data_IF_810685747990
#
_entry.id   IF_810685747990
#
_cell.length_a   1.000
_cell.length_b   1.000
_cell.length_c   1.000
_cell.angle_alpha   90.00
_cell.angle_beta   90.00
_cell.angle_gamma   90.00
#
_symmetry.space_group_name_H-M   'P 1'
#
loop_
_entity.id
_entity.type
_entity.pdbx_description
1 polymer ?
#
# COMPACT_ATOMS: atom_id res chain seq x y z
N UNK A 1 5.80 -24.08 19.60
CA UNK A 1 5.47 -23.52 18.10
C UNK A 1 5.11 -24.52 17.10
N UNK A 2 4.48 -25.35 17.06
CA UNK A 2 4.03 -25.73 16.01
C UNK A 2 3.63 -25.36 15.01
N UNK A 3 4.49 -24.52 13.48
CA UNK A 3 3.71 -23.92 12.91
C UNK A 3 3.67 -24.98 11.58
N UNK A 4 2.39 -25.05 11.01
CA UNK A 4 2.71 -26.45 9.70
C UNK A 4 3.12 -25.22 8.44
N UNK A 5 4.51 -25.33 8.17
CA UNK A 5 5.00 -25.01 6.79
C UNK A 5 4.89 -25.73 5.70
N UNK A 6 4.10 -27.09 5.97
CA UNK A 6 4.06 -28.02 4.87
C UNK A 6 2.85 -27.68 3.71
N UNK A 7 1.98 -26.51 4.44
CA UNK A 7 0.91 -26.26 3.85
C UNK A 7 0.88 -25.65 2.29
N UNK A 8 1.15 -26.38 1.47
CA UNK A 8 1.68 -26.28 -0.13
C UNK A 8 2.97 -26.17 -0.55
N UNK A 9 2.91 -26.07 -2.12
CA UNK A 9 3.92 -26.73 -2.79
C UNK A 9 5.01 -25.03 -2.63
N UNK A 10 5.32 -24.24 -1.62
CA UNK A 10 6.07 -23.09 -1.69
C UNK A 10 7.23 -23.30 -0.62
N UNK A 11 7.37 -24.41 0.05
CA UNK A 11 9.07 -24.99 0.26
C UNK A 11 9.69 -25.50 -1.08
N UNK A 12 9.32 -25.00 -1.84
CA UNK A 12 10.14 -25.14 -3.45
C UNK A 12 11.21 -23.81 -3.26
N UNK A 13 12.06 -23.57 -2.92
CA UNK A 13 13.31 -22.94 -2.86
C UNK A 13 14.10 -21.71 -1.66
N UNK A 14 13.42 -22.46 -1.00
CA UNK A 14 14.13 -21.73 0.74
C UNK A 14 14.90 -22.67 0.81
N UNK A 15 16.54 -22.43 1.30
CA UNK A 15 17.49 -23.33 2.32
C UNK A 15 17.30 -23.64 3.19
N UNK A 16 17.63 -25.08 4.16
CA UNK A 16 17.87 -25.23 5.26
C UNK A 16 18.32 -24.20 6.37
N UNK A 17 19.09 -23.53 5.29
CA UNK A 17 20.25 -23.16 6.22
C UNK A 17 19.63 -21.21 6.37
N UNK A 18 18.70 -20.68 5.63
CA UNK A 18 17.65 -19.89 6.12
C UNK A 18 16.89 -20.09 7.17
N UNK A 19 15.90 -21.40 6.56
CA UNK A 19 14.85 -21.52 7.63
C UNK A 19 15.79 -21.31 9.24
N UNK A 20 17.27 -22.27 9.15
CA UNK A 20 18.02 -22.31 10.71
C UNK A 20 18.06 -20.79 11.28
N UNK A 21 18.46 -19.80 10.26
CA UNK A 21 18.98 -18.42 10.40
C UNK A 21 17.88 -17.63 11.11
N UNK A 22 16.58 -18.08 10.62
CA UNK A 22 15.17 -17.39 10.71
C UNK A 22 14.38 -17.53 11.59
N UNK A 23 14.39 -19.15 11.87
CA UNK A 23 13.71 -19.51 13.21
C UNK A 23 14.75 -19.65 13.98
N UNK A 24 15.53 -19.48 14.13
CA UNK A 24 16.66 -19.45 15.79
C UNK A 24 16.13 -18.08 16.44
N UNK A 25 15.76 -16.90 16.07
CA UNK A 25 15.57 -16.14 16.52
C UNK A 25 14.02 -15.56 16.69
N UNK A 26 13.03 -16.08 16.24
CA UNK A 26 12.15 -15.97 16.27
C UNK A 26 11.11 -15.82 17.72
N UNK A 27 10.45 -15.59 18.07
CA UNK A 27 9.71 -15.33 19.40
C UNK A 27 8.06 -15.26 19.06
N UNK A 28 7.32 -15.33 20.13
CA UNK A 28 5.94 -15.35 20.11
C UNK A 28 6.18 -13.79 20.92
N UNK A 29 5.38 -12.95 19.77
CA UNK A 29 4.89 -11.27 20.07
C UNK A 29 3.52 -10.70 20.56
N UNK A 30 3.02 -11.02 21.86
CA UNK A 30 1.75 -11.24 22.55
C UNK A 30 1.48 -9.51 21.80
N UNK A 31 1.48 -8.42 21.38
CA UNK A 31 1.09 -7.39 20.88
C UNK A 31 0.37 -7.78 19.74
N UNK A 32 1.00 -8.51 19.21
CA UNK A 32 0.40 -9.31 17.72
C UNK A 32 -1.01 -9.57 18.36
N UNK A 33 -1.13 -10.82 18.72
CA UNK A 33 -2.48 -11.17 19.17
C UNK A 33 -3.35 -10.03 19.73
N UNK A 34 -2.93 -9.53 20.17
CA UNK A 34 -3.59 -8.52 21.25
C UNK A 34 -4.45 -7.08 19.86
N UNK A 35 -3.16 -7.13 18.78
CA UNK A 35 -3.61 -6.48 17.55
C UNK A 35 -4.83 -6.73 16.75
N UNK A 36 -4.08 -7.88 16.66
CA UNK A 36 -5.78 -9.07 15.88
C UNK A 36 -6.48 -9.11 16.21
N UNK A 37 -6.77 -8.78 17.34
CA UNK A 37 -8.42 -9.57 18.30
C UNK A 37 -8.98 -8.04 18.62
N UNK A 38 -8.41 -6.92 17.93
CA UNK A 38 -8.78 -5.54 18.15
C UNK A 38 -9.49 -5.67 17.45
N UNK A 39 -10.98 -5.30 17.11
CA UNK A 39 -11.87 -4.60 16.37
C UNK A 39 -12.92 -3.71 17.03
N UNK A 40 -12.13 -2.20 16.12
CA UNK A 40 -12.81 -1.16 16.55
C UNK A 40 -14.31 -1.47 16.28
N UNK A 41 -15.60 -0.89 17.40
CA UNK A 41 -16.81 -0.98 17.18
C UNK A 41 -17.39 0.35 16.45
N UNK A 42 -16.88 1.34 16.70
CA UNK A 42 -17.57 2.38 16.11
C UNK A 42 -16.76 2.69 14.58
N UNK A 43 -17.80 2.67 13.76
CA UNK A 43 -17.84 3.69 12.91
C UNK A 43 -17.33 4.66 12.37
N UNK A 44 -16.21 5.56 11.90
CA UNK A 44 -15.97 6.73 11.63
C UNK A 44 -16.71 7.11 10.64
N UNK A 45 -16.91 8.16 9.86
CA UNK A 45 -17.33 9.30 9.53
C UNK A 45 -16.17 9.51 8.20
N UNK A 46 -16.64 8.97 6.65
CA UNK A 46 -15.35 9.87 5.70
C UNK A 46 -14.53 11.00 6.16
N UNK A 47 -15.34 12.01 6.52
CA UNK A 47 -14.66 13.58 6.80
C UNK A 47 -13.98 13.52 8.17
N UNK A 48 -14.51 12.85 8.84
CA UNK A 48 -13.84 12.36 10.26
C UNK A 48 -12.16 11.60 9.78
N UNK A 49 -12.27 10.81 8.90
CA UNK A 49 -11.08 9.86 8.88
C UNK A 49 -9.97 10.97 7.98
N UNK A 50 -10.84 11.75 6.76
CA UNK A 50 -9.60 12.94 6.19
C UNK A 50 -9.41 13.42 7.05
N UNK A 51 -10.13 14.41 7.77
CA UNK A 51 -9.40 15.00 8.98
C UNK A 51 -8.20 14.55 9.70
N UNK A 52 -8.62 13.38 10.41
CA UNK A 52 -7.32 12.66 10.64
C UNK A 52 -6.48 12.67 10.03
N UNK A 53 -5.82 11.44 9.09
CA UNK A 53 -4.97 11.34 8.33
C UNK A 53 -4.64 12.28 7.36
N UNK A 54 -5.60 13.59 6.88
CA UNK A 54 -4.43 14.65 5.91
C UNK A 54 -4.59 15.85 6.67
N UNK A 55 -4.37 16.01 7.85
CA UNK A 55 -4.00 17.11 8.44
C UNK A 55 -3.01 18.41 8.00
N UNK A 56 -3.51 19.43 8.22
CA UNK A 56 -2.89 20.62 7.35
C UNK A 56 -1.10 20.53 7.67
N UNK A 57 -0.68 19.86 8.81
CA UNK A 57 0.71 19.58 8.80
C UNK A 57 0.89 18.63 8.22
N UNK A 58 0.07 17.49 7.81
CA UNK A 58 1.05 16.56 6.77
C UNK A 58 0.58 16.70 5.18
N UNK A 59 -0.24 17.51 4.46
CA UNK A 59 -0.48 18.27 3.80
C UNK A 59 1.30 19.48 3.34
N UNK A 60 1.31 20.60 4.32
CA UNK A 60 2.82 21.11 4.07
C UNK A 60 3.62 20.00 3.88
N UNK A 61 4.06 19.16 5.04
CA UNK A 61 4.94 17.98 5.22
C UNK A 61 5.22 17.41 3.93
N UNK A 62 4.07 17.03 3.34
CA UNK A 62 4.35 16.67 1.95
C UNK A 62 4.61 17.12 0.65
N UNK A 63 4.18 18.34 0.71
CA UNK A 63 4.68 19.85 -0.07
C UNK A 63 6.12 19.91 -0.43
N UNK A 64 6.67 19.90 1.23
CA UNK A 64 7.84 20.25 1.44
C UNK A 64 8.76 18.65 0.99
N UNK A 65 8.28 17.52 1.36
CA UNK A 65 9.13 16.00 0.61
C UNK A 65 9.04 16.38 -0.92
N UNK A 66 7.69 16.92 -1.40
CA UNK A 66 8.17 16.57 -2.81
C UNK A 66 9.19 17.47 -3.58
N UNK A 67 9.17 18.34 -2.96
CA UNK A 67 10.25 19.35 -3.34
C UNK A 67 12.25 19.10 -3.03
N UNK A 68 11.88 18.76 -1.84
CA UNK A 68 12.93 17.80 -1.17
C UNK A 68 13.68 16.61 -2.12
N UNK A 69 12.65 15.86 -2.65
CA UNK A 69 12.90 14.51 -3.63
C UNK A 69 12.68 14.56 -4.75
N UNK A 70 12.66 15.43 -5.09
CA UNK A 70 12.51 15.99 -6.70
C UNK A 70 13.36 14.16 -7.85
N UNK A 71 14.33 14.67 -7.46
CA UNK A 71 15.32 13.85 -8.04
C UNK A 71 14.93 12.55 -7.94
N UNK A 72 14.70 11.91 -7.17
CA UNK A 72 14.40 10.57 -6.94
C UNK A 72 13.05 10.25 -7.00
N UNK A 73 11.90 10.69 -7.01
CA UNK A 73 10.59 10.87 -7.27
C UNK A 73 10.66 10.82 -8.85
N UNK A 74 11.50 11.79 -9.38
CA UNK A 74 10.86 11.47 -10.55
C UNK A 74 11.45 10.80 -11.59
N UNK A 75 12.94 9.96 -11.11
CA UNK A 75 13.55 8.58 -11.53
C UNK A 75 12.55 7.71 -11.39
N UNK A 76 11.84 7.45 -10.85
CA UNK A 76 10.37 6.64 -10.20
C UNK A 76 9.43 6.93 -10.87
N UNK A 77 9.07 8.04 -11.57
CA UNK A 77 8.24 8.41 -12.23
C UNK A 77 8.28 8.42 -13.53
N UNK A 78 9.49 8.45 -14.06
CA UNK A 78 9.89 8.27 -15.55
C UNK A 78 9.92 6.54 -15.92
N UNK A 79 10.60 5.98 -15.20
CA UNK A 79 10.54 4.81 -14.94
C UNK A 79 9.28 4.33 -15.22
N UNK A 80 8.55 4.57 -14.17
CA UNK A 80 6.84 3.53 -14.20
C UNK A 80 6.23 4.22 -14.85
N UNK A 81 6.07 5.45 -15.03
CA UNK A 81 5.08 6.47 -15.81
C UNK A 81 4.24 6.69 -14.66
N UNK A 82 4.14 7.08 -13.37
CA UNK A 82 3.57 7.57 -12.45
C UNK A 82 3.79 8.95 -12.04
N UNK A 83 3.00 9.78 -11.71
CA UNK A 83 3.29 11.14 -11.31
C UNK A 83 3.82 11.35 -9.78
N UNK A 84 5.02 11.89 -9.68
CA UNK A 84 5.63 11.89 -8.35
C UNK A 84 4.85 12.33 -7.05
N UNK A 85 3.64 13.52 -7.63
CA UNK A 85 2.76 13.52 -6.18
C UNK A 85 2.03 12.21 -5.82
N UNK A 86 1.83 11.12 -6.68
CA UNK A 86 1.27 9.87 -5.75
C UNK A 86 2.43 9.25 -5.13
N UNK A 87 3.23 8.90 -5.56
CA UNK A 87 4.40 8.20 -4.93
C UNK A 87 4.52 9.39 -3.77
N UNK A 88 4.84 10.66 -3.90
CA UNK A 88 5.03 11.05 -2.56
C UNK A 88 3.46 11.17 -1.58
N UNK A 89 2.42 11.05 -2.07
CA UNK A 89 1.42 11.18 -1.31
C UNK A 89 1.07 9.42 -0.30
N UNK A 90 1.42 8.16 -1.17
CA UNK A 90 1.23 7.42 -0.90
C UNK A 90 2.44 6.75 0.43
N UNK A 91 3.42 7.34 0.58
CA UNK A 91 4.37 7.37 0.68
C UNK A 91 4.07 8.38 2.51
N UNK A 92 3.30 9.34 2.19
CA UNK A 92 2.89 10.18 3.30
C UNK A 92 1.98 9.68 4.32
N UNK A 93 1.17 8.67 3.48
CA UNK A 93 -0.03 7.57 4.16
C UNK A 93 0.45 6.67 4.69
N UNK A 94 1.13 5.48 4.02
CA UNK A 94 1.49 4.79 4.65
C UNK A 94 2.67 4.75 5.86
N UNK A 95 3.95 5.66 6.00
CA UNK A 95 4.57 5.75 6.83
C UNK A 95 4.84 6.78 7.45
N UNK A 96 4.27 7.89 6.96
CA UNK A 96 4.14 9.63 7.43
C UNK A 96 6.15 9.64 6.77
N UNK A 97 6.01 9.37 5.57
CA UNK A 97 7.09 9.56 5.20
C UNK A 97 8.47 9.05 6.00
N UNK A 98 8.59 7.92 5.93
CA UNK A 98 9.58 6.89 6.79
C UNK A 98 9.58 6.63 8.16
N UNK A 99 8.78 7.73 8.92
CA UNK A 99 8.74 8.02 10.30
C UNK A 99 8.20 6.91 11.05
N UNK A 100 7.30 6.09 10.41
CA UNK A 100 6.40 5.13 10.84
C UNK A 100 6.25 4.19 10.29
N UNK A 101 7.38 3.10 10.34
CA UNK A 101 7.76 1.95 9.99
C UNK A 101 7.02 0.75 10.25
N UNK A 102 7.08 0.72 11.55
CA UNK A 102 6.47 -0.49 12.58
C UNK A 102 7.95 -0.54 13.14
N UNK A 103 7.59 -1.35 14.38
CA UNK A 103 8.98 -2.00 15.50
C UNK A 103 8.79 -3.55 15.37
N UNK A 104 8.25 -4.42 15.01
CA UNK A 104 8.09 -5.67 15.19
C UNK A 104 9.21 -6.36 13.84
N UNK A 105 9.66 -7.52 14.27
CA UNK A 105 10.25 -8.34 13.50
C UNK A 105 9.29 -8.80 12.55
N UNK A 106 9.37 -9.13 11.53
CA UNK A 106 8.06 -9.51 10.58
C UNK A 106 8.10 -10.90 10.43
N UNK A 107 9.35 -11.46 10.94
CA UNK A 107 9.16 -13.03 11.07
C UNK A 107 8.24 -13.04 11.72
N UNK A 108 8.93 -13.22 13.48
CA UNK A 108 8.37 -12.99 14.41
C UNK A 108 7.10 -12.74 14.30
N UNK A 109 6.54 -11.83 13.98
CA UNK A 109 5.14 -11.24 13.68
C UNK A 109 3.74 -12.41 13.34
N UNK A 110 4.41 -12.47 11.75
CA UNK A 110 3.92 -13.41 10.95
C UNK A 110 3.61 -15.09 11.52
N UNK A 111 5.02 -15.25 11.94
CA UNK A 111 4.89 -16.83 13.01
C UNK A 111 3.63 -16.54 13.78
N UNK A 112 4.07 -15.41 14.84
CA UNK A 112 2.79 -15.47 16.03
C UNK A 112 1.06 -15.15 15.08
N UNK A 113 0.99 -14.40 14.11
CA UNK A 113 -0.25 -14.87 13.70
C UNK A 113 -0.52 -16.29 12.50
N UNK A 114 0.42 -16.83 12.28
CA UNK A 114 0.15 -17.83 11.37
C UNK A 114 -0.45 -18.86 12.76
N UNK A 115 0.32 -18.71 14.17
CA UNK A 115 0.39 -19.93 15.18
C UNK A 115 -1.08 -19.59 15.44
N UNK A 116 -1.61 -18.25 16.17
CA UNK A 116 -2.58 -18.12 16.42
C UNK A 116 -3.55 -16.99 16.35
N UNK A 117 -3.16 -17.01 14.94
CA UNK A 117 -3.96 -15.50 14.64
C UNK A 117 -5.46 -15.51 14.01
N UNK A 118 -6.28 -15.05 13.73
CA UNK A 118 -7.75 -15.16 12.81
C UNK A 118 -7.60 -15.70 11.67
N UNK A 119 -6.21 -15.48 10.88
CA UNK A 119 -6.52 -15.42 9.55
C UNK A 119 -5.43 -16.59 9.25
N UNK A 120 -4.75 -17.58 10.14
CA UNK A 120 -3.80 -18.26 9.70
C UNK A 120 -3.54 -18.98 8.43
N UNK A 121 -3.82 -19.07 7.38
CA UNK A 121 -4.19 -19.74 6.21
C UNK A 121 -3.13 -18.13 5.68
N UNK A 122 -4.09 -17.00 5.21
CA UNK A 122 -2.77 -15.96 4.87
C UNK A 122 -1.78 -15.50 6.07
N UNK A 123 -1.59 -15.74 6.99
CA UNK A 123 -0.39 -15.21 7.57
C UNK A 123 0.89 -16.21 7.44
N UNK A 124 0.49 -17.50 7.24
CA UNK A 124 1.44 -18.84 6.89
C UNK A 124 1.61 -18.29 5.44
N UNK A 125 1.08 -18.16 4.15
CA UNK A 125 1.65 -17.42 3.28
C UNK A 125 2.61 -16.30 3.53
N UNK A 126 1.92 -15.32 3.99
CA UNK A 126 2.75 -14.17 4.40
C UNK A 126 4.65 -14.18 4.84
N UNK A 127 4.36 -15.32 5.89
CA UNK A 127 5.67 -15.93 6.69
C UNK A 127 6.60 -16.29 5.66
N UNK A 128 5.97 -17.55 4.80
CA UNK A 128 6.54 -17.74 3.56
C UNK A 128 7.37 -16.73 2.61
N UNK A 129 6.38 -15.68 2.22
CA UNK A 129 7.05 -14.53 1.44
C UNK A 129 8.06 -14.20 2.11
N UNK A 130 7.74 -13.74 3.16
CA UNK A 130 9.27 -12.94 4.27
C UNK A 130 10.76 -14.01 4.10
N UNK A 131 10.03 -14.92 4.44
CA UNK A 131 11.20 -16.23 4.50
C UNK A 131 11.94 -16.29 2.88
N UNK A 132 11.52 -16.32 1.81
CA UNK A 132 11.81 -16.04 0.43
C UNK A 132 12.44 -14.60 0.25
N UNK A 133 12.07 -13.93 0.91
CA UNK A 133 13.09 -12.36 0.58
C UNK A 133 14.49 -12.44 1.35
N UNK A 134 14.64 -13.08 2.87
CA UNK A 134 15.31 -13.41 3.06
C UNK A 134 16.67 -14.07 2.17
N UNK A 135 15.78 -15.53 2.07
CA UNK A 135 16.28 -16.18 1.16
C UNK A 135 16.73 -15.26 -0.54
N UNK A 136 16.69 -14.51 -0.90
CA UNK A 136 16.67 -14.10 -2.21
C UNK A 136 18.10 -12.93 -1.66
N UNK A 137 18.57 -12.53 -0.29
CA UNK A 137 19.28 -11.66 -0.38
C UNK A 137 19.42 -9.99 -0.20
N UNK A 138 18.13 -10.00 -1.50
CA UNK A 138 18.12 -8.09 -1.81
C UNK A 138 18.00 -7.38 -0.50
N UNK A 139 17.64 -7.72 0.66
CA UNK A 139 17.70 -6.72 1.33
C UNK A 139 18.83 -6.38 2.68
N UNK A 140 19.61 -7.13 2.44
CA UNK A 140 21.63 -7.54 2.91
C UNK A 140 21.07 -7.74 4.16
N UNK A 141 21.94 -7.05 4.79
CA UNK A 141 21.34 -7.18 6.60
C UNK A 141 20.70 -6.43 7.06
N UNK A 142 19.94 -5.74 6.20
CA UNK A 142 18.35 -5.06 6.57
C UNK A 142 17.51 -5.65 7.89
N UNK A 143 17.05 -5.01 8.99
CA UNK A 143 16.20 -6.50 9.07
C UNK A 143 14.71 -6.26 8.95
N UNK A 144 14.08 -7.16 8.79
CA UNK A 144 12.67 -6.71 7.70
C UNK A 144 11.61 -6.65 9.15
N UNK A 145 11.85 -5.06 9.61
CA UNK A 145 10.90 -4.45 10.03
C UNK A 145 9.64 -3.75 9.57
N UNK A 146 8.70 -4.17 10.36
CA UNK A 146 7.15 -3.73 10.10
C UNK A 146 5.99 -3.89 10.70
N UNK A 147 4.91 -3.30 11.02
CA UNK A 147 3.61 -3.02 11.21
C UNK A 147 3.72 -4.68 12.22
N UNK A 148 2.58 -4.56 13.16
CA UNK A 148 2.45 -6.03 13.75
C UNK A 148 1.70 -7.08 12.75
N UNK A 149 0.78 -6.49 11.97
CA UNK A 149 0.52 -7.32 10.95
C UNK A 149 1.10 -8.07 9.82
N UNK A 150 2.51 -7.38 9.87
CA UNK A 150 3.81 -7.68 8.60
C UNK A 150 3.96 -6.94 7.68
N UNK A 151 3.14 -6.04 7.44
CA UNK A 151 3.85 -4.76 6.32
C UNK A 151 4.77 -4.16 6.69
N UNK A 152 5.39 -4.15 5.81
CA UNK A 152 7.38 -3.73 5.96
C UNK A 152 7.75 -2.39 5.38
N UNK A 153 8.93 -1.77 6.13
CA UNK A 153 9.21 -0.56 5.60
C UNK A 153 8.54 0.62 5.62
N UNK A 154 9.10 1.55 4.45
CA UNK A 154 8.31 2.25 4.53
C UNK A 154 6.92 2.57 3.18
N UNK A 155 7.20 1.52 2.43
CA UNK A 155 5.97 0.88 1.68
C UNK A 155 4.82 0.99 2.13
N UNK A 156 5.30 -0.06 3.69
CA UNK A 156 3.97 -0.82 3.90
C UNK A 156 3.52 -2.08 3.10
N UNK A 157 4.74 -2.91 2.60
CA UNK A 157 4.40 -3.80 1.54
C UNK A 157 4.23 -5.09 2.65
N UNK A 158 3.32 -5.86 2.65
CA UNK A 158 3.36 -7.29 2.85
C UNK A 158 4.35 -7.89 1.99
N UNK A 159 5.15 -9.30 2.39
CA UNK A 159 5.96 -9.70 1.97
C UNK A 159 5.60 -10.07 0.27
N UNK A 160 4.77 -10.89 0.28
CA UNK A 160 3.94 -11.14 -0.98
C UNK A 160 3.84 -9.68 -2.00
N UNK A 161 3.51 -8.93 -1.59
CA UNK A 161 3.86 -7.66 -2.10
C UNK A 161 4.93 -6.90 -2.91
N UNK A 162 5.98 -7.39 -1.80
CA UNK A 162 7.38 -7.32 -1.71
C UNK A 162 7.78 -8.07 -2.70
N UNK A 163 7.72 -9.13 -2.79
CA UNK A 163 8.31 -10.10 -4.26
C UNK A 163 7.47 -10.09 -5.62
N UNK A 164 6.07 -9.17 -5.40
CA UNK A 164 5.76 -9.13 -6.92
C UNK A 164 6.37 -7.21 -7.54
N UNK A 165 6.36 -6.33 -6.29
CA UNK A 165 6.25 -4.93 -6.69
C UNK A 165 7.43 -4.16 -6.63
N UNK A 166 8.43 -4.30 -5.36
CA UNK A 166 9.51 -4.07 -5.23
C UNK A 166 10.53 -3.69 -6.33
N UNK A 167 11.01 -2.61 -6.06
CA UNK A 167 12.05 -2.71 -7.17
C UNK A 167 13.37 -1.54 -6.96
N UNK A 168 14.45 -2.30 -7.57
CA UNK A 168 15.82 -1.38 -6.99
C UNK A 168 15.48 -0.05 -7.63
N UNK A 169 15.78 0.73 -7.40
CA UNK A 169 15.64 2.28 -7.38
C UNK A 169 16.75 2.46 -8.11
N UNK A 170 18.02 2.44 -7.28
CA UNK A 170 19.02 3.40 -7.90
C UNK A 170 20.44 2.40 -8.52
N UNK A 171 20.23 1.57 -8.86
CA UNK A 171 20.64 0.32 -9.44
C UNK A 171 21.89 -0.58 -8.52
N UNK A 172 21.92 -0.79 -7.29
CA UNK A 172 22.66 -1.11 -6.42
C UNK A 172 23.04 -2.97 -6.20
N UNK A 173 21.82 -3.91 -6.93
CA UNK A 173 21.31 -4.69 -6.89
C UNK A 173 20.68 -5.19 -5.97
N UNK A 174 20.22 -4.46 -4.66
CA UNK A 174 19.64 -4.40 -3.48
C UNK A 174 18.32 -3.70 -3.63
N UNK A 175 17.11 -3.96 -2.34
CA UNK A 175 16.15 -3.54 -2.50
C UNK A 175 15.77 -3.19 -1.04
N UNK A 176 15.96 -2.27 -0.63
CA UNK A 176 15.94 -1.48 0.91
C UNK A 176 14.76 -0.58 0.78
N UNK A 177 13.44 -1.60 1.00
CA UNK A 177 12.76 -0.28 1.12
C UNK A 177 12.27 0.38 2.36
N UNK A 178 13.44 0.45 3.37
CA UNK A 178 13.01 0.73 4.46
C UNK A 178 14.49 1.73 4.90
N UNK A 179 15.39 1.84 4.20
CA UNK A 179 16.24 2.95 4.45
C UNK A 179 16.46 3.48 3.05
N UNK A 180 16.52 2.51 1.95
CA UNK A 180 16.84 3.30 0.71
C UNK A 180 15.54 4.36 0.07
N UNK A 181 15.32 5.75 -0.27
CA UNK A 181 14.17 6.45 -0.78
C UNK A 181 14.24 6.16 -1.84
N UNK A 182 15.10 5.67 -2.82
CA UNK A 182 15.33 5.20 -4.30
C UNK A 182 14.16 4.29 -4.71
N UNK A 183 14.77 3.47 -3.64
CA UNK A 183 14.08 2.07 -4.12
C UNK A 183 12.54 1.93 -3.08
N UNK A 184 12.03 2.64 -2.01
CA UNK A 184 10.63 3.19 -1.54
C UNK A 184 9.62 3.52 -2.57
N UNK A 185 10.71 4.62 -3.65
CA UNK A 185 9.75 5.47 -4.26
C UNK A 185 9.64 4.81 -6.01
N UNK A 186 10.89 3.86 -6.57
CA UNK A 186 10.64 2.47 -7.41
C UNK A 186 9.93 1.62 -7.04
N UNK A 187 9.73 1.04 -5.70
CA UNK A 187 8.85 0.26 -5.60
C UNK A 187 7.38 0.64 -5.57
N UNK A 188 6.80 1.97 -4.71
CA UNK A 188 5.64 2.09 -4.81
C UNK A 188 5.49 3.07 -6.07
N UNK A 189 5.88 3.23 -6.98
CA UNK A 189 5.63 3.62 -8.68
C UNK A 189 5.51 1.91 -9.34
N UNK A 190 6.12 1.50 -9.25
CA UNK A 190 6.02 -0.22 -9.38
C UNK A 190 4.72 -0.60 -9.16
N UNK A 191 4.13 -0.72 -8.23
CA UNK A 191 2.86 -1.45 -7.12
C UNK A 191 1.74 -0.40 -8.39
N UNK A 192 1.76 0.72 -8.61
CA UNK A 192 0.75 1.71 -8.89
C UNK A 192 0.73 1.18 -10.64
N UNK A 193 1.70 1.15 -11.26
CA UNK A 193 2.29 0.97 -12.57
C UNK A 193 1.40 -0.21 -13.12
N UNK A 194 1.93 -1.33 -12.18
CA UNK A 194 1.48 -3.19 -12.19
C UNK A 194 0.31 -3.18 -11.73
N UNK A 195 -0.34 -2.40 -10.58
CA UNK A 195 -2.36 -2.22 -9.88
C UNK A 195 -3.03 -1.38 -11.47
N UNK A 196 -2.71 -1.11 -12.80
CA UNK A 196 -3.81 -0.82 -13.72
C UNK A 196 -3.57 0.95 -14.01
N UNK A 197 -2.95 1.86 -13.00
CA UNK A 197 -2.22 3.12 -13.20
C UNK A 197 -2.20 3.21 -14.96
N UNK A 198 -3.23 4.40 -15.41
CA UNK A 198 -3.31 4.63 -16.52
C UNK A 198 -2.50 6.34 -16.76
N UNK A 199 -1.50 6.09 -17.17
CA UNK A 199 -0.93 7.58 -17.50
C UNK A 199 -1.46 8.38 -17.82
N UNK A 200 -1.58 10.23 -17.88
CA UNK A 200 -2.08 11.26 -18.29
C UNK A 200 -3.80 11.17 -17.74
N UNK A 201 -4.68 9.82 -16.50
CA UNK A 201 -5.65 9.70 -16.29
C UNK A 201 -5.37 10.16 -14.87
N UNK A 202 -6.18 11.03 -14.35
CA UNK A 202 -6.08 11.23 -12.71
C UNK A 202 -7.18 10.19 -12.25
N UNK A 203 -6.74 10.33 -10.98
CA UNK A 203 -8.03 9.33 -9.66
C UNK A 203 -9.14 9.40 -9.81
N UNK A 204 -9.36 11.01 -9.83
CA UNK A 204 -10.87 11.82 -9.20
C UNK A 204 -10.81 13.12 -9.74
N UNK A 205 -12.37 13.57 -9.69
CA UNK A 205 -12.64 15.11 -9.20
C UNK A 205 -14.03 15.19 -8.88
N UNK A 206 -14.15 16.39 -8.26
CA UNK A 206 -15.29 16.66 -7.60
C UNK A 206 -16.35 17.28 -7.87
N UNK A 207 -17.61 16.84 -8.34
CA UNK A 207 -18.35 16.89 -9.22
C UNK A 207 -19.62 17.79 -8.74
N UNK A 208 -20.50 18.31 -8.70
CA UNK A 208 -22.34 18.52 -8.65
C UNK A 208 -22.83 17.54 -9.42
N UNK A 209 -23.73 16.92 -8.51
CA UNK A 209 -24.90 16.95 -8.76
C UNK A 209 -26.13 17.04 -9.29
N UNK A 210 -27.05 16.73 -10.30
CA UNK A 210 -28.46 17.43 -10.64
C UNK A 210 -28.94 17.66 -8.96
N UNK A 211 -30.18 18.28 -9.78
CA UNK A 211 -31.63 17.89 -8.19
C UNK A 211 -32.10 16.89 -8.69
N UNK A 212 -32.63 16.22 -7.88
CA UNK A 212 -33.12 14.63 -8.05
C UNK A 212 -32.78 13.64 -8.97
N UNK A 213 -31.30 13.57 -8.88
CA UNK A 213 -30.15 12.42 -9.12
C UNK A 213 -30.74 11.30 -8.45
N UNK A 214 -30.63 9.92 -8.23
CA UNK A 214 -30.77 9.11 -8.64
C UNK A 214 -29.97 8.65 -7.22
N UNK A 215 -30.11 7.75 -6.10
CA UNK A 215 -29.13 8.20 -5.14
C UNK A 215 -28.43 5.94 -5.68
N UNK A 216 -29.36 5.48 -6.16
CA UNK A 216 -28.95 4.00 -6.74
C UNK A 216 -28.03 4.00 -7.37
N UNK A 217 -27.58 4.81 -8.30
CA UNK A 217 -26.68 4.90 -9.24
C UNK A 217 -24.91 5.21 -8.73
N UNK A 218 -24.84 6.11 -7.46
CA UNK A 218 -23.92 6.20 -6.80
C UNK A 218 -23.45 4.93 -6.27
N UNK A 219 -22.17 4.74 -6.23
CA UNK A 219 -21.10 3.74 -6.16
C UNK A 219 -20.05 3.45 -6.68
N UNK A 220 -19.64 2.36 -6.01
CA UNK A 220 -18.27 1.52 -6.34
C UNK A 220 -17.94 0.51 -7.51
N UNK A 221 -19.44 -0.51 -7.53
CA UNK A 221 -19.38 -1.96 -7.87
C UNK A 221 -19.47 -1.03 -9.67
N UNK A 222 -18.89 -2.37 -10.37
CA UNK A 222 -19.05 -1.97 -11.87
C UNK A 222 -20.59 -1.97 -12.73
N UNK A 223 -21.08 -2.17 -12.08
CA UNK A 223 -22.93 -2.07 -12.29
C UNK A 223 -23.10 -0.77 -11.96
N UNK A 224 -22.71 0.29 -11.48
CA UNK A 224 -22.73 2.02 -11.51
C UNK A 224 -21.09 2.25 -12.05
N UNK A 225 -20.13 1.67 -12.88
CA UNK A 225 -20.27 2.35 -14.42
C UNK A 225 -20.46 2.74 -15.53
N UNK A 226 -19.76 4.27 -15.48
CA UNK A 226 -20.96 4.67 -16.98
C UNK A 226 -19.52 5.83 -16.98
N UNK A 227 -19.59 5.93 -18.43
CA UNK A 227 -18.86 6.71 -18.92
C UNK A 227 -18.75 8.21 -18.80
N UNK A 228 -17.73 9.05 -18.34
CA UNK A 228 -17.65 10.44 -18.00
C UNK A 228 -18.95 10.98 -18.93
N UNK A 229 -18.97 10.93 -20.46
CA UNK A 229 -20.01 11.44 -21.02
C UNK A 229 -21.45 11.27 -20.82
N UNK A 230 -21.41 9.96 -20.13
CA UNK A 230 -22.68 9.36 -19.59
C UNK A 230 -23.22 10.10 -18.90
N UNK A 231 -22.27 10.55 -17.55
CA UNK A 231 -22.62 11.21 -16.28
C UNK A 231 -22.93 12.52 -16.95
N UNK A 232 -22.37 13.05 -17.75
CA UNK A 232 -22.77 14.42 -18.18
C UNK A 232 -24.05 14.48 -18.71
N UNK A 233 -24.57 13.87 -19.64
CA UNK A 233 -25.62 13.11 -20.23
C UNK A 233 -26.92 13.25 -18.97
N UNK A 234 -26.60 12.84 -18.13
CA UNK A 234 -27.26 12.54 -16.68
C UNK A 234 -27.41 14.31 -16.20
N UNK A 235 -26.47 14.97 -15.65
CA UNK A 235 -26.46 16.07 -15.73
C UNK A 235 -25.57 16.53 -14.31
N UNK A 236 -24.70 15.54 -14.23
CA UNK A 236 -23.57 15.72 -13.86
C UNK A 236 -22.20 16.76 -14.51
N UNK A 237 -21.65 17.71 -13.76
CA UNK A 237 -21.24 18.81 -13.62
C UNK A 237 -19.98 18.97 -12.59
N UNK A 238 -18.75 19.21 -13.25
CA UNK A 238 -17.69 19.67 -12.38
C UNK A 238 -17.76 21.06 -11.62
N UNK A 239 -17.42 20.57 -10.01
CA UNK A 239 -17.10 22.19 -9.22
C UNK A 239 -15.90 22.91 -10.00
N UNK A 240 -16.33 24.02 -10.49
CA UNK A 240 -15.57 25.03 -11.11
C UNK A 240 -15.29 24.96 -12.87
N UNK A 241 -15.62 25.46 -13.88
CA UNK A 241 -15.86 25.63 -15.05
C UNK A 241 -14.40 25.09 -15.89
N UNK A 242 -14.07 24.12 -16.26
CA UNK A 242 -13.22 23.90 -17.39
C UNK A 242 -13.63 22.46 -17.95
N UNK A 243 -13.72 22.14 -19.00
CA UNK A 243 -14.28 20.85 -20.04
C UNK A 243 -12.78 20.51 -19.66
N UNK A 244 -12.61 19.31 -19.72
CA UNK A 244 -11.56 18.01 -19.84
C UNK A 244 -11.87 16.90 -21.00
N UNK A 245 -11.05 17.03 -21.77
CA UNK A 245 -11.73 15.74 -22.77
C UNK A 245 -10.94 14.42 -22.23
N UNK A 246 -11.63 12.88 -21.88
CA UNK A 246 -11.27 12.08 -21.80
C UNK A 246 -12.45 10.65 -21.83
N UNK A 247 -12.66 10.15 -22.77
CA UNK A 247 -13.99 9.49 -22.66
C UNK A 247 -14.08 8.01 -22.25
N UNK A 248 -13.69 7.76 -20.83
CA UNK A 248 -13.78 6.74 -19.84
C UNK A 248 -14.47 6.07 -19.26
N UNK A 249 -14.85 5.40 -18.51
CA UNK A 249 -15.92 4.81 -17.60
C UNK A 249 -15.33 5.57 -15.72
N UNK A 250 -16.33 6.34 -15.49
CA UNK A 250 -16.15 6.72 -13.96
C UNK A 250 -17.33 6.08 -13.06
N UNK A 251 -17.18 6.30 -12.11
CA UNK A 251 -18.06 5.98 -11.03
C UNK A 251 -17.90 7.24 -9.82
N UNK A 252 -19.65 7.57 -9.77
CA UNK A 252 -19.66 8.39 -8.49
C UNK A 252 -19.67 7.79 -7.24
N UNK A 253 -18.48 8.28 -6.06
CA UNK A 253 -19.20 8.19 -4.94
C UNK A 253 -19.79 9.24 -3.97
N UNK A 254 -20.97 9.32 -3.12
CA UNK A 254 -21.10 10.09 -2.53
C UNK A 254 -20.87 10.12 -0.86
N UNK A 255 -20.18 11.53 -0.97
CA UNK A 255 -19.56 11.70 0.54
C UNK A 255 -20.46 12.04 1.10
N UNK A 256 -21.35 11.68 2.17
CA UNK A 256 -21.93 12.41 3.05
C UNK A 256 -20.91 12.99 4.25
N UNK A 257 -21.23 14.39 3.93
CA UNK A 257 -20.53 15.08 5.06
C UNK A 257 -21.31 15.23 6.28
#
# INVERSE_FOLDING_TARGET
>A
MSINLNAGRGNRGISQATLDRAFAQIHFVDRVIKADRNQPEQKITLDDYLRRVMSPAKVRQGRERYRQRHTQWLRASERYRVPGRYIIALWGMESAYGKIQGREDVVSALATLAFEGRREAFFSQELMAALRIVEQGHVGDTPLKGSWAGAMGQCQFMPSSFLRYAADGDGDGRIDIWNNIDDVFASTASYLSKEGWQPGIGWGREVKLPAGFNPTELGLKDAQARSVNDWQKRGVRRVGWQCVAACRAARLDYRAG
#
